data_IF_792372154287
#
_entry.id   IF_792372154287
#
_cell.length_a   1.000
_cell.length_b   1.000
_cell.length_c   1.000
_cell.angle_alpha   90.00
_cell.angle_beta   90.00
_cell.angle_gamma   90.00
#
_symmetry.space_group_name_H-M   'P 1'
#
loop_
_entity.id
_entity.type
_entity.pdbx_description
1 polymer ?
#
# COMPACT_ATOMS: atom_id res chain seq x y z
N UNK A 1 -11.03 -3.33 0.66
CA UNK A 1 -12.06 -4.04 1.85
C UNK A 1 -12.06 -2.25 2.80
N UNK A 2 -11.44 -1.88 3.46
CA UNK A 2 -12.35 -0.56 4.44
C UNK A 2 -12.68 0.10 3.93
N UNK A 3 -12.37 0.86 2.02
CA UNK A 3 -13.18 1.78 1.38
C UNK A 3 -14.19 1.10 1.11
N UNK A 4 -14.32 -0.08 0.53
CA UNK A 4 -15.82 -0.74 0.31
C UNK A 4 -16.55 -0.79 1.45
N UNK A 5 -16.26 -1.22 2.67
CA UNK A 5 -17.19 -0.93 3.93
C UNK A 5 -18.08 0.35 4.26
N UNK A 6 -17.36 1.30 3.95
CA UNK A 6 -18.04 2.96 4.13
C UNK A 6 -18.56 3.19 2.87
N UNK A 7 -18.09 3.04 1.15
CA UNK A 7 -18.74 3.02 0.23
C UNK A 7 -20.16 2.57 -0.11
N UNK A 8 -19.68 1.22 -0.22
CA UNK A 8 -21.19 0.19 -0.27
C UNK A 8 -21.47 -0.64 0.53
N UNK A 9 -20.78 -0.82 1.50
CA UNK A 9 -21.10 -1.89 2.67
C UNK A 9 -21.78 -1.40 3.86
N UNK A 10 -21.86 -1.86 5.05
CA UNK A 10 -22.67 -1.99 6.41
C UNK A 10 -22.38 -0.34 6.91
N UNK A 11 -21.15 0.14 6.42
CA UNK A 11 -20.76 1.34 6.98
C UNK A 11 -21.18 2.66 6.96
N UNK A 12 -22.43 2.56 5.38
CA UNK A 12 -22.88 4.16 4.99
C UNK A 12 -23.26 4.62 5.93
N UNK A 13 -24.54 3.94 7.05
CA UNK A 13 -24.73 4.89 7.66
C UNK A 13 -23.77 6.08 8.60
N UNK A 14 -22.81 5.66 8.71
CA UNK A 14 -21.75 6.54 9.78
C UNK A 14 -21.53 7.81 8.76
N UNK A 15 -21.51 8.25 7.73
CA UNK A 15 -21.87 9.55 6.85
C UNK A 15 -22.56 10.31 7.47
N UNK A 16 -23.60 10.27 8.15
CA UNK A 16 -24.53 11.19 9.31
C UNK A 16 -23.70 11.45 10.62
N UNK A 17 -22.09 10.96 10.71
CA UNK A 17 -21.80 11.04 12.22
C UNK A 17 -20.47 11.92 11.60
N UNK A 18 -20.09 12.59 10.58
CA UNK A 18 -18.85 12.11 10.35
C UNK A 18 -18.81 13.74 9.46
N UNK A 19 -17.87 14.64 9.35
CA UNK A 19 -18.36 16.16 8.37
C UNK A 19 -17.34 15.05 7.08
N UNK A 20 -18.58 16.09 5.61
CA UNK A 20 -18.09 15.89 4.44
C UNK A 20 -16.32 15.59 4.09
N UNK A 21 -15.89 15.80 4.93
CA UNK A 21 -14.13 15.79 4.52
C UNK A 21 -13.57 14.43 5.07
N UNK A 22 -14.00 14.28 6.43
CA UNK A 22 -14.29 13.23 7.24
C UNK A 22 -14.40 11.93 6.16
N UNK A 23 -15.56 12.46 5.77
CA UNK A 23 -16.47 10.60 4.86
C UNK A 23 -15.86 10.54 3.94
N UNK A 24 -15.33 11.72 3.21
CA UNK A 24 -14.01 11.20 1.81
C UNK A 24 -12.72 10.34 2.12
N UNK A 25 -12.11 10.59 3.20
CA UNK A 25 -11.15 10.51 4.02
C UNK A 25 -11.66 8.48 3.97
N UNK A 26 -13.04 8.26 4.21
CA UNK A 26 -13.10 6.75 4.93
C UNK A 26 -13.73 6.20 3.53
N UNK A 27 -14.76 6.24 2.52
CA UNK A 27 -14.59 6.07 1.39
C UNK A 27 -13.72 6.00 0.28
N UNK A 28 -12.66 6.67 0.80
CA UNK A 28 -11.14 6.30 -0.14
C UNK A 28 -10.12 5.68 1.07
N UNK A 29 -10.41 5.23 1.63
CA UNK A 29 -9.58 4.90 2.77
C UNK A 29 -8.32 4.59 1.79
N UNK A 30 -7.08 4.53 1.91
CA UNK A 30 -5.73 4.42 0.91
C UNK A 30 -4.75 3.77 1.44
N UNK A 31 -4.14 3.16 1.50
CA UNK A 31 -2.67 2.33 2.21
C UNK A 31 -1.79 3.11 2.37
N UNK A 32 -1.43 4.37 1.39
CA UNK A 32 -0.23 5.49 1.39
C UNK A 32 -0.13 6.33 2.46
N UNK A 33 -1.86 6.85 2.91
CA UNK A 33 -2.26 7.85 3.64
C UNK A 33 -1.92 7.09 4.69
N UNK A 34 -2.31 5.75 5.11
CA UNK A 34 -2.53 5.38 6.06
C UNK A 34 -0.89 4.91 6.64
N UNK A 35 0.08 5.09 6.10
CA UNK A 35 1.79 4.83 5.97
C UNK A 35 1.90 6.24 6.79
N UNK A 36 1.73 7.23 5.72
CA UNK A 36 2.07 8.97 6.36
C UNK A 36 1.30 8.97 7.87
N UNK A 37 0.03 8.40 8.03
CA UNK A 37 -0.37 8.66 9.31
C UNK A 37 -0.03 7.53 10.42
N UNK A 38 0.56 5.97 10.05
CA UNK A 38 1.37 5.37 10.95
C UNK A 38 2.54 6.16 11.31
N UNK A 39 2.99 6.67 10.81
CA UNK A 39 4.54 7.00 10.79
C UNK A 39 4.62 8.68 11.76
N UNK A 40 3.80 9.58 11.45
CA UNK A 40 3.37 10.43 12.34
C UNK A 40 2.28 10.51 13.14
N UNK A 41 1.65 9.93 13.35
CA UNK A 41 0.51 10.20 14.44
C UNK A 41 0.82 9.66 16.47
N UNK A 42 0.92 10.60 16.85
CA UNK A 42 1.12 10.51 18.37
C UNK A 42 0.28 9.04 18.98
N UNK A 43 0.24 8.45 18.90
CA UNK A 43 -0.49 7.30 19.47
C UNK A 43 0.01 7.41 20.50
N UNK A 44 -1.20 6.99 21.60
CA UNK A 44 -1.25 7.09 23.16
C UNK A 44 -0.05 6.37 24.01
N UNK A 45 0.40 7.35 24.75
CA UNK A 45 1.55 6.94 25.75
C UNK A 45 2.97 7.16 24.77
N UNK A 46 3.01 7.54 23.76
CA UNK A 46 4.06 7.97 22.74
C UNK A 46 4.39 9.05 22.91
N UNK A 47 5.51 9.59 22.68
CA UNK A 47 6.42 10.51 22.47
C UNK A 47 5.73 11.89 21.22
N UNK A 48 5.34 12.88 20.93
CA UNK A 48 5.12 13.50 20.35
C UNK A 48 6.16 13.68 18.84
N UNK A 49 5.37 13.52 17.58
CA UNK A 49 6.26 13.43 16.38
C UNK A 49 6.14 11.89 15.67
N UNK A 50 5.01 10.99 16.83
CA UNK A 50 4.93 9.55 16.12
C UNK A 50 6.14 8.77 16.00
N UNK A 51 6.77 8.25 15.44
CA UNK A 51 7.79 8.02 15.37
C UNK A 51 9.25 8.49 14.80
N UNK A 52 9.24 9.60 14.83
CA UNK A 52 10.32 10.31 14.82
C UNK A 52 11.31 10.54 13.53
N UNK A 53 10.45 10.51 12.57
CA UNK A 53 11.25 10.25 11.14
C UNK A 53 11.86 11.51 11.06
N UNK A 54 12.68 12.00 9.91
CA UNK A 54 13.32 13.05 9.42
C UNK A 54 12.18 13.31 7.93
N UNK A 55 12.11 15.00 8.01
CA UNK A 55 10.82 14.76 7.01
C UNK A 55 10.82 14.47 5.83
N UNK A 56 12.29 14.81 5.34
CA UNK A 56 12.74 14.02 4.22
C UNK A 56 12.39 12.49 4.04
N UNK A 57 12.66 11.75 4.87
CA UNK A 57 11.78 10.24 5.29
C UNK A 57 10.40 10.11 4.91
N UNK A 58 9.84 11.22 5.83
CA UNK A 58 7.90 11.15 5.24
C UNK A 58 7.96 11.97 4.35
N UNK A 59 8.65 12.65 3.77
CA UNK A 59 8.11 13.33 2.42
C UNK A 59 8.28 11.96 1.15
N UNK A 60 9.79 11.48 1.43
CA UNK A 60 9.97 10.34 -0.04
C UNK A 60 8.88 9.33 0.20
N UNK A 61 7.97 8.79 0.97
CA UNK A 61 6.94 8.00 0.91
C UNK A 61 5.10 8.82 0.59
N UNK A 62 5.34 9.76 0.87
CA UNK A 62 4.00 10.31 0.04
C UNK A 62 4.01 10.13 -1.27
N UNK A 63 3.36 9.59 -1.81
CA UNK A 63 3.16 9.17 -3.48
C UNK A 63 2.40 10.08 -4.09
N UNK A 64 1.38 10.71 -3.41
CA UNK A 64 0.22 11.15 -3.78
C UNK A 64 0.07 12.55 -2.54
N UNK A 65 0.91 14.13 -2.90
CA UNK A 65 0.71 14.32 -1.80
C UNK A 65 -0.44 15.88 -2.27
N UNK A 66 -1.60 15.03 -1.45
CA UNK A 66 -2.81 15.94 -1.44
C UNK A 66 -3.95 14.77 -0.47
N UNK A 67 -4.84 15.56 -0.14
CA UNK A 67 -6.08 15.23 0.77
C UNK A 67 -6.84 14.65 -0.19
N UNK A 68 -7.96 13.34 0.38
CA UNK A 68 -8.86 12.99 -0.45
C UNK A 68 -9.52 13.80 -1.03
N UNK A 69 -9.96 15.04 -0.66
CA UNK A 69 -10.80 15.85 -1.74
C UNK A 69 -10.46 16.27 -3.19
N UNK A 70 -8.97 15.82 -3.57
CA UNK A 70 -8.00 15.61 -4.27
C UNK A 70 -8.02 14.18 -5.29
N UNK A 71 -9.10 13.42 -4.61
CA UNK A 71 -8.13 11.85 -5.04
C UNK A 71 -8.73 11.45 -6.06
N UNK A 72 -9.76 12.01 -7.06
CA UNK A 72 -10.15 11.89 -8.22
C UNK A 72 -11.12 10.28 -8.51
N UNK A 73 -11.46 9.85 -9.08
CA UNK A 73 -12.11 8.47 -9.55
C UNK A 73 -11.05 7.36 -9.40
N UNK A 74 -9.18 7.62 -8.65
CA UNK A 74 -8.57 6.40 -8.42
C UNK A 74 -8.97 6.14 -6.89
N UNK A 75 -9.46 7.53 -6.28
CA UNK A 75 -9.34 7.14 -5.23
C UNK A 75 -8.05 7.48 -4.05
N UNK A 76 -7.04 8.12 -5.41
CA UNK A 76 -5.50 7.77 -4.06
C UNK A 76 -5.21 9.18 -3.24
N UNK A 77 -4.54 9.10 -2.78
CA UNK A 77 -4.31 10.75 -1.56
C UNK A 77 -3.11 10.07 -0.66
N UNK A 78 -2.58 11.14 -0.23
CA UNK A 78 -1.73 10.37 0.90
C UNK A 78 -1.43 11.08 2.44
N UNK A 79 -2.65 11.42 2.56
CA UNK A 79 -2.90 12.31 4.15
C UNK A 79 -4.20 12.24 4.62
N UNK A 80 -4.93 11.88 5.45
CA UNK A 80 -5.53 12.04 6.21
C UNK A 80 -6.30 13.35 6.40
N UNK A 81 -7.31 14.18 6.66
CA UNK A 81 -7.80 15.52 7.40
C UNK A 81 -6.65 15.50 8.61
N UNK A 82 -6.70 14.47 9.43
CA UNK A 82 -6.44 14.44 10.89
C UNK A 82 -4.48 14.81 10.86
N UNK A 83 -3.94 14.39 9.47
CA UNK A 83 -2.45 14.36 9.33
C UNK A 83 -1.96 16.25 8.23
N UNK A 84 -3.22 16.66 7.76
CA UNK A 84 -2.42 17.70 6.76
C UNK A 84 -1.83 18.38 7.04
N UNK A 85 -1.84 19.31 8.71
CA UNK A 85 -1.36 19.91 9.53
C UNK A 85 -0.10 20.00 9.20
N UNK A 86 0.64 18.46 10.06
CA UNK A 86 1.87 17.72 9.83
C UNK A 86 2.51 17.55 8.34
N UNK A 87 1.71 17.47 7.23
CA UNK A 87 2.31 17.47 5.95
C UNK A 87 2.87 18.68 5.72
N UNK A 88 1.65 19.65 5.76
CA UNK A 88 1.85 20.65 5.39
C UNK A 88 3.73 21.51 6.21
N UNK A 89 3.46 20.65 6.91
CA UNK A 89 4.57 21.34 7.90
C UNK A 89 6.12 20.91 7.38
N UNK A 90 5.79 19.04 7.06
CA UNK A 90 7.02 19.28 5.98
C UNK A 90 6.99 19.30 4.89
N UNK A 91 6.13 19.91 4.29
CA UNK A 91 6.91 20.65 2.62
C UNK A 91 7.04 22.22 3.17
N UNK A 92 6.32 22.92 3.69
CA UNK A 92 6.85 23.74 3.96
C UNK A 92 8.69 24.00 5.01
N UNK A 93 8.72 22.77 5.39
CA UNK A 93 10.71 22.57 5.90
C UNK A 93 11.25 21.90 4.70
N UNK A 94 10.87 21.60 4.14
CA UNK A 94 11.41 21.24 2.71
C UNK A 94 11.31 21.93 1.41
N UNK A 95 10.62 23.03 1.31
CA UNK A 95 10.35 24.11 -0.05
C UNK A 95 9.28 23.60 -1.14
N UNK A 96 8.87 21.97 -0.45
CA UNK A 96 7.90 21.33 -1.47
C UNK A 96 7.48 22.80 -1.29
N UNK A 97 7.11 22.89 -3.17
CA UNK A 97 6.12 23.81 -3.77
C UNK A 97 4.11 23.37 -3.94
N UNK A 98 3.75 24.30 -3.20
CA UNK A 98 2.01 23.88 -3.34
C UNK A 98 1.87 24.57 -4.99
N UNK A 99 0.63 23.96 -5.50
CA UNK A 99 0.14 24.15 -6.40
C UNK A 99 -1.46 24.83 -5.52
N UNK A 100 -1.89 25.90 -6.82
CA UNK A 100 -3.59 26.78 -6.71
C UNK A 100 -3.95 25.63 -5.75
N UNK A 101 -4.33 24.67 -6.85
CA UNK A 101 -5.25 23.87 -6.16
C UNK A 101 -5.31 22.67 -4.69
N UNK A 102 -4.11 23.11 -4.42
CA UNK A 102 -4.38 22.85 -3.26
C UNK A 102 -3.21 21.13 -3.13
N UNK A 103 -2.97 20.92 -3.78
CA UNK A 103 -1.76 19.89 -3.94
C UNK A 103 -0.63 20.39 -3.68
N UNK A 104 0.09 19.40 -3.90
CA UNK A 104 1.76 19.34 -3.23
C UNK A 104 2.73 18.47 -4.55
N UNK A 105 3.76 19.33 -4.75
CA UNK A 105 4.43 18.73 -5.62
C UNK A 105 5.16 17.54 -5.21
N UNK A 106 5.56 16.65 -6.00
CA UNK A 106 5.97 15.02 -5.44
C UNK A 106 7.76 15.52 -5.00
N UNK A 107 8.06 15.34 -3.39
CA UNK A 107 9.44 15.41 -3.36
C UNK A 107 10.32 14.50 -3.79
N UNK A 108 11.68 14.67 -4.25
CA UNK A 108 12.13 13.99 -5.66
C UNK A 108 12.75 12.51 -5.19
N UNK A 109 12.85 12.40 -3.92
CA UNK A 109 12.86 10.74 -3.41
C UNK A 109 11.67 9.52 -3.27
N UNK A 110 10.86 10.11 -4.07
CA UNK A 110 9.22 9.85 -3.89
C UNK A 110 9.26 8.75 -5.27
N UNK A 111 10.15 9.44 -6.18
CA UNK A 111 9.64 8.16 -8.04
C UNK A 111 11.09 7.60 -7.40
N UNK A 112 11.85 7.46 -6.57
CA UNK A 112 12.99 6.85 -6.49
C UNK A 112 12.06 5.35 -5.44
N UNK A 113 11.38 5.50 -4.52
CA UNK A 113 10.85 4.79 -3.47
C UNK A 113 9.55 4.06 -4.11
N UNK A 114 8.93 4.98 -5.00
CA UNK A 114 7.97 3.70 -6.08
C UNK A 114 8.35 3.49 -6.88
N UNK A 115 9.20 3.89 -7.62
CA UNK A 115 10.47 2.86 -9.01
C UNK A 115 10.98 1.22 -8.28
N UNK A 116 11.29 1.29 -6.60
CA UNK A 116 12.15 0.67 -6.34
C UNK A 116 10.50 -0.78 -5.63
N UNK A 117 9.17 0.16 -5.14
CA UNK A 117 8.52 -0.54 -4.75
C UNK A 117 8.08 -1.46 -6.29
N UNK A 118 7.30 -0.86 -7.30
CA UNK A 118 7.07 -1.19 -8.31
C UNK A 118 7.87 -1.92 -9.14
N UNK A 119 8.95 -2.17 -9.20
CA UNK A 119 10.30 -2.98 -9.47
C UNK A 119 9.75 -4.04 -8.94
N UNK A 120 10.28 -4.59 -7.52
CA UNK A 120 10.12 -5.18 -6.30
C UNK A 120 8.98 -6.14 -6.99
N UNK A 121 7.90 -5.43 -6.45
CA UNK A 121 6.39 -6.04 -6.48
C UNK A 121 6.36 -7.15 -7.41
N UNK A 122 6.19 -6.01 -8.91
CA UNK A 122 6.02 -7.02 -9.86
C UNK A 122 6.61 -7.95 -10.27
N UNK A 123 7.71 -7.63 -10.35
CA UNK A 123 8.71 -9.41 -10.44
C UNK A 123 8.72 -10.59 -9.35
N UNK A 124 8.52 -10.36 -8.27
CA UNK A 124 8.37 -10.92 -7.20
C UNK A 124 6.90 -11.39 -6.85
N UNK A 125 5.96 -11.08 -7.79
CA UNK A 125 4.99 -11.77 -8.34
C UNK A 125 4.87 -12.74 -9.02
N UNK A 126 5.84 -12.69 -9.88
CA UNK A 126 5.68 -13.91 -11.11
C UNK A 126 6.65 -14.81 -10.34
N UNK A 127 7.44 -14.57 -9.73
CA UNK A 127 8.74 -15.91 -9.01
C UNK A 127 7.59 -16.35 -7.84
N UNK A 128 7.17 -15.78 -7.05
CA UNK A 128 6.11 -16.40 -6.37
C UNK A 128 5.19 -17.01 -6.90
N UNK A 129 4.18 -16.59 -7.85
CA UNK A 129 3.21 -17.64 -8.61
C UNK A 129 3.90 -18.00 -9.00
N UNK A 130 5.10 -18.19 -9.81
CA UNK A 130 5.64 -20.00 -10.07
C UNK A 130 5.92 -20.80 -9.13
N UNK A 131 6.42 -20.38 -7.88
CA UNK A 131 6.65 -21.04 -6.94
C UNK A 131 5.17 -21.66 -6.08
N UNK A 132 4.15 -21.12 -6.09
CA UNK A 132 2.80 -21.55 -5.85
C UNK A 132 2.21 -22.62 -7.14
N UNK A 133 2.96 -22.44 -8.00
CA UNK A 133 2.43 -23.07 -9.03
C UNK A 133 1.14 -22.42 -10.04
N UNK A 134 0.60 -21.68 -10.06
CA UNK A 134 -0.05 -20.72 -10.31
C UNK A 134 0.03 -20.42 -11.69
N UNK A 135 1.36 -20.29 -12.26
CA UNK A 135 1.71 -20.40 -13.92
C UNK A 135 3.39 -20.98 -13.62
N UNK A 136 3.40 -21.30 -15.47
CA UNK A 136 4.27 -22.19 -15.30
C UNK A 136 5.47 -21.64 -15.44
N UNK A 137 6.94 -22.44 -15.39
CA UNK A 137 8.08 -21.39 -15.62
C UNK A 137 8.66 -21.08 -16.38
N UNK A 138 7.95 -21.84 -17.24
CA UNK A 138 8.67 -21.37 -19.01
C UNK A 138 8.19 -20.23 -19.24
N UNK A 139 6.46 -19.95 -18.55
CA UNK A 139 6.24 -18.39 -18.80
C UNK A 139 6.66 -17.18 -18.47
N UNK A 140 7.89 -17.54 -16.90
CA UNK A 140 8.10 -16.39 -16.45
C UNK A 140 9.69 -16.30 -16.85
N UNK A 141 10.27 -17.27 -17.57
CA UNK A 141 12.00 -17.44 -18.01
C UNK A 141 11.12 -16.73 -19.43
N UNK A 142 10.14 -16.85 -20.14
CA UNK A 142 9.90 -15.86 -21.01
C UNK A 142 9.91 -14.29 -21.34
N UNK A 143 8.99 -14.41 -20.33
CA UNK A 143 8.77 -12.65 -19.85
C UNK A 143 9.75 -12.11 -19.03
N UNK A 144 10.70 -12.84 -18.36
CA UNK A 144 12.47 -12.14 -17.99
C UNK A 144 13.41 -12.08 -19.55
N UNK A 145 12.93 -13.01 -20.01
CA UNK A 145 14.40 -12.71 -21.07
C UNK A 145 13.93 -11.34 -21.81
N UNK A 146 12.65 -10.94 -21.98
CA UNK A 146 11.80 -10.29 -22.63
C UNK A 146 12.56 -8.74 -22.30
N UNK A 147 13.13 -8.70 -21.37
CA UNK A 147 13.88 -7.57 -20.69
C UNK A 147 15.44 -7.40 -21.91
N UNK A 148 16.13 -8.21 -21.95
CA UNK A 148 17.03 -8.35 -22.57
C UNK A 148 17.11 -8.45 -24.36
N UNK A 149 18.01 -7.73 -24.69
CA UNK A 149 18.41 -7.99 -26.12
C UNK A 149 19.06 -9.09 -26.42
N UNK A 150 19.30 -8.97 -27.82
CA UNK A 150 19.98 -10.77 -28.61
C UNK A 150 21.00 -11.20 -27.79
N UNK A 151 22.02 -10.26 -27.76
CA UNK A 151 23.28 -10.54 -27.23
C UNK A 151 23.09 -10.95 -25.38
N UNK A 152 22.54 -9.90 -25.03
CA UNK A 152 22.22 -10.91 -23.42
C UNK A 152 21.33 -11.76 -23.05
N UNK A 153 20.03 -11.67 -24.38
CA UNK A 153 19.57 -13.04 -24.14
C UNK A 153 20.23 -14.49 -24.25
N UNK A 154 21.24 -14.33 -25.41
CA UNK A 154 21.96 -15.48 -25.85
C UNK A 154 23.16 -15.46 -24.27
N UNK A 155 23.44 -14.87 -23.94
CA UNK A 155 24.38 -15.12 -22.84
C UNK A 155 23.49 -15.41 -21.37
N UNK A 156 22.79 -15.01 -21.30
CA UNK A 156 21.58 -15.63 -19.76
C UNK A 156 21.53 -17.19 -20.54
N UNK A 157 20.49 -17.58 -21.54
CA UNK A 157 20.41 -19.03 -22.17
C UNK A 157 21.28 -19.78 -21.79
N UNK A 158 22.87 -19.37 -22.12
CA UNK A 158 23.71 -20.57 -21.87
C UNK A 158 23.93 -20.34 -20.09
N UNK A 159 23.67 -19.70 -19.66
CA UNK A 159 23.75 -19.98 -18.18
C UNK A 159 22.69 -20.59 -17.74
N UNK A 160 21.29 -20.37 -17.93
CA UNK A 160 20.31 -21.30 -17.96
C UNK A 160 20.09 -22.50 -17.89
N UNK A 161 21.37 -22.95 -19.13
CA UNK A 161 21.61 -24.53 -19.82
C UNK A 161 22.59 -25.15 -18.58
N UNK A 162 23.17 -24.47 -17.79
CA UNK A 162 23.50 -24.68 -16.87
C UNK A 162 23.09 -25.45 -15.46
N UNK A 163 21.85 -24.66 -15.06
CA UNK A 163 21.44 -25.01 -13.91
C UNK A 163 20.02 -26.28 -14.13
N UNK A 164 19.98 -26.40 -13.13
CA UNK A 164 19.06 -27.39 -13.59
C UNK A 164 17.27 -27.22 -12.94
N UNK A 165 17.36 -27.02 -11.77
CA UNK A 165 16.21 -26.40 -10.78
C UNK A 165 16.06 -25.02 -11.48
N UNK A 166 14.61 -25.30 -11.88
CA UNK A 166 14.04 -24.25 -12.31
C UNK A 166 13.65 -22.96 -11.21
N UNK A 167 13.53 -22.52 -10.28
CA UNK A 167 13.72 -21.91 -9.16
C UNK A 167 14.79 -20.81 -9.20
N UNK A 168 15.89 -21.89 -9.49
CA UNK A 168 17.52 -21.39 -9.19
C UNK A 168 17.58 -20.23 -11.00
N UNK A 169 17.11 -20.92 -12.00
CA UNK A 169 16.77 -19.93 -13.61
C UNK A 169 16.24 -18.97 -13.34
N UNK A 170 14.65 -18.55 -12.90
CA UNK A 170 14.01 -17.46 -12.51
C UNK A 170 14.80 -16.74 -11.42
N UNK A 171 15.37 -16.94 -10.11
CA UNK A 171 16.25 -16.04 -9.48
C UNK A 171 17.43 -15.62 -10.10
N UNK A 172 18.48 -15.71 -10.92
CA UNK A 172 19.36 -15.67 -11.72
C UNK A 172 18.56 -14.57 -12.25
N UNK A 173 17.13 -14.84 -13.41
CA UNK A 173 16.94 -13.82 -13.87
C UNK A 173 16.47 -12.80 -13.59
N UNK A 174 15.73 -12.80 -12.45
CA UNK A 174 15.08 -11.81 -11.88
C UNK A 174 16.11 -11.08 -11.09
N UNK A 175 17.67 -11.44 -10.58
CA UNK A 175 18.40 -10.44 -10.16
C UNK A 175 19.02 -9.78 -11.13
N UNK A 176 18.92 -10.34 -12.70
CA UNK A 176 19.75 -9.65 -13.71
C UNK A 176 18.38 -8.38 -14.07
N UNK A 177 17.30 -8.77 -14.03
CA UNK A 177 15.90 -7.95 -14.83
C UNK A 177 15.95 -6.73 -13.67
N UNK A 178 15.79 -6.93 -12.33
CA UNK A 178 15.55 -5.73 -11.53
C UNK A 178 17.33 -4.79 -11.40
N UNK A 179 18.26 -5.37 -11.50
CA UNK A 179 19.67 -5.00 -12.15
C UNK A 179 19.43 -3.98 -13.47
N UNK A 180 18.75 -4.47 -14.11
CA UNK A 180 18.67 -4.05 -15.64
C UNK A 180 17.49 -2.44 -15.24
N UNK A 181 16.62 -2.74 -14.87
CA UNK A 181 15.57 -2.05 -14.59
C UNK A 181 16.00 -0.84 -13.53
N UNK A 182 16.93 -1.01 -12.60
CA UNK A 182 17.24 -0.30 -11.86
C UNK A 182 18.67 0.76 -12.36
N UNK A 183 19.35 0.35 -13.30
CA UNK A 183 20.31 1.24 -13.91
C UNK A 183 19.06 2.27 -14.60
N UNK A 184 18.53 1.63 -15.88
CA UNK A 184 17.26 2.35 -16.18
C UNK A 184 16.91 3.65 -15.67
N UNK A 185 15.99 3.22 -14.53
CA UNK A 185 15.11 4.30 -13.64
C UNK A 185 16.31 4.93 -13.15
N UNK A 186 17.80 5.08 -12.82
CA UNK A 186 18.44 6.11 -12.25
C UNK A 186 18.93 7.09 -13.16
N UNK A 187 19.29 6.53 -14.68
CA UNK A 187 19.82 6.84 -15.44
C UNK A 187 17.98 8.29 -16.11
N UNK A 188 17.07 7.93 -15.80
CA UNK A 188 16.00 8.39 -16.09
C UNK A 188 15.94 9.58 -15.27
N UNK A 189 15.66 9.65 -13.87
CA UNK A 189 15.53 9.65 -12.42
C UNK A 189 16.92 11.35 -12.70
N UNK A 190 18.28 10.87 -12.92
CA UNK A 190 19.38 11.92 -13.18
C UNK A 190 19.02 12.30 -14.49
N UNK A 191 18.49 12.29 -15.45
CA UNK A 191 18.55 12.93 -16.85
C UNK A 191 16.77 13.98 -16.46
N UNK A 192 16.28 13.22 -15.73
CA UNK A 192 14.75 14.37 -15.57
C UNK A 192 15.31 14.97 -14.35
N UNK A 193 16.21 15.01 -13.62
CA UNK A 193 16.69 16.41 -12.08
C UNK A 193 16.18 17.41 -12.06
N UNK A 194 16.41 18.09 -13.45
CA UNK A 194 15.50 19.44 -13.14
C UNK A 194 13.99 19.50 -12.90
N UNK A 195 13.54 18.62 -14.10
CA UNK A 195 12.01 18.81 -13.79
C UNK A 195 11.39 17.78 -12.77
N UNK A 196 12.19 17.39 -12.15
CA UNK A 196 12.00 16.41 -11.08
C UNK A 196 12.14 17.69 -9.43
N UNK A 197 12.78 18.74 -9.49
CA UNK A 197 13.11 19.37 -8.79
C UNK A 197 12.40 20.66 -8.83
N UNK A 198 11.84 21.19 -10.02
CA UNK A 198 10.80 21.88 -10.20
C UNK A 198 9.17 21.94 -9.89
N UNK A 199 8.79 20.39 -9.99
CA UNK A 199 8.05 19.25 -9.43
C UNK A 199 6.68 19.19 -10.70
N UNK A 200 7.35 19.58 -12.03
CA UNK A 200 7.15 19.12 -13.44
C UNK A 200 7.15 17.91 -13.84
N UNK A 201 7.93 16.57 -13.14
CA UNK A 201 8.15 15.83 -13.77
C UNK A 201 6.49 14.77 -13.50
N UNK A 202 5.86 14.87 -14.27
CA UNK A 202 4.62 14.01 -14.44
C UNK A 202 4.36 12.66 -14.39
N UNK A 203 5.10 12.20 -14.64
CA UNK A 203 5.33 10.44 -14.99
C UNK A 203 5.97 9.63 -13.75
N UNK A 204 6.23 8.46 -13.68
CA UNK A 204 6.77 7.63 -13.02
C UNK A 204 8.12 7.02 -13.40
N UNK A 205 9.40 6.77 -13.01
CA UNK A 205 10.45 6.41 -13.40
C UNK A 205 10.34 5.53 -14.88
N UNK A 206 9.49 4.32 -14.53
CA UNK A 206 9.32 2.83 -15.01
C UNK A 206 8.40 3.10 -16.45
N UNK A 207 7.48 4.37 -16.02
CA UNK A 207 7.41 4.99 -17.60
C UNK A 207 7.61 5.66 -18.77
N UNK A 208 9.17 6.32 -18.19
CA UNK A 208 9.79 6.60 -18.67
C UNK A 208 11.27 5.95 -19.64
N UNK A 209 11.22 4.24 -18.96
CA UNK A 209 12.17 3.81 -19.25
C UNK A 209 12.50 3.33 -20.69
N UNK A 210 13.33 2.81 -21.17
CA UNK A 210 13.96 2.46 -22.84
C UNK A 210 12.64 1.63 -22.75
N UNK A 211 12.41 1.70 -24.28
CA UNK A 211 10.89 0.95 -24.93
C UNK A 211 10.71 -0.34 -24.49
N UNK A 212 11.72 -0.99 -24.96
CA UNK A 212 11.85 -2.71 -24.63
C UNK A 212 12.04 -2.71 -23.16
N UNK A 213 12.35 -2.28 -21.84
CA UNK A 213 12.29 -2.27 -20.59
C UNK A 213 10.84 -2.38 -20.00
N UNK A 214 10.25 -1.29 -20.63
CA UNK A 214 8.95 -0.80 -20.31
C UNK A 214 7.40 -1.90 -21.13
N UNK A 215 7.96 -2.49 -22.46
CA UNK A 215 7.30 -3.37 -22.82
C UNK A 215 7.16 -4.17 -22.66
N UNK A 216 8.18 -5.24 -21.58
CA UNK A 216 9.03 -6.16 -20.89
C UNK A 216 8.59 -5.66 -19.94
N UNK A 217 8.17 -4.92 -19.02
CA UNK A 217 7.46 -4.63 -17.76
C UNK A 217 5.85 -4.11 -17.84
N UNK A 218 5.52 -4.41 -19.61
CA UNK A 218 4.00 -4.28 -19.36
C UNK A 218 3.57 -5.58 -19.54
N UNK A 219 4.36 -6.41 -19.61
CA UNK A 219 3.69 -8.03 -20.39
C UNK A 219 3.93 -8.78 -18.92
N UNK A 220 4.69 -8.40 -18.28
CA UNK A 220 4.79 -8.88 -16.92
C UNK A 220 3.71 -8.41 -16.38
N UNK A 221 2.82 -6.95 -16.00
CA UNK A 221 2.24 -6.44 -15.54
C UNK A 221 0.65 -6.94 -15.95
N UNK A 222 0.41 -7.13 -17.42
CA UNK A 222 -0.78 -7.91 -17.92
C UNK A 222 -0.95 -9.07 -17.76
N UNK A 223 0.12 -10.27 -17.21
CA UNK A 223 0.59 -11.04 -16.89
C UNK A 223 -0.11 -11.91 -16.09
N UNK A 224 0.02 -11.06 -14.85
CA UNK A 224 0.16 -11.35 -13.44
C UNK A 224 -1.43 -10.47 -13.47
N UNK A 225 -1.55 -9.82 -13.70
CA UNK A 225 -3.54 -9.55 -13.57
C UNK A 225 -4.28 -10.10 -14.20
N UNK A 226 -4.02 -11.22 -15.59
CA UNK A 226 -4.75 -12.42 -16.11
C UNK A 226 -4.60 -13.43 -15.37
N UNK A 227 -3.44 -13.64 -14.88
CA UNK A 227 -3.52 -15.19 -14.69
C UNK A 227 -2.95 -15.42 -12.74
N UNK A 228 -2.41 -14.07 -12.35
CA UNK A 228 -2.40 -13.93 -10.82
C UNK A 228 -3.44 -13.55 -10.05
N UNK A 229 -3.65 -12.82 -10.07
CA UNK A 229 -4.65 -11.75 -9.70
C UNK A 229 -5.73 -12.31 -9.65
N UNK A 230 -5.98 -13.22 -10.66
CA UNK A 230 -7.75 -13.34 -11.19
C UNK A 230 -7.45 -15.34 -10.64
N UNK A 231 -6.67 -15.66 -9.76
CA UNK A 231 -6.39 -16.88 -9.66
C UNK A 231 -7.59 -17.62 -8.63
N UNK A 232 -8.01 -18.86 -8.47
CA UNK A 232 -8.88 -18.86 -7.67
C UNK A 232 -8.12 -18.77 -6.27
N UNK A 233 -6.92 -19.27 -5.84
CA UNK A 233 -6.46 -19.47 -4.84
C UNK A 233 -6.09 -18.04 -3.93
N UNK A 234 -5.87 -16.52 -5.58
CA UNK A 234 -6.15 -15.66 -5.20
C UNK A 234 -6.90 -14.74 -4.47
N UNK A 235 -8.58 -15.08 -5.01
CA UNK A 235 -9.92 -14.74 -4.95
C UNK A 235 -10.57 -15.64 -3.46
N UNK A 236 -10.03 -16.63 -3.42
CA UNK A 236 -10.45 -17.23 -2.10
C UNK A 236 -10.15 -16.65 -1.12
N UNK A 237 -8.99 -16.28 -0.79
CA UNK A 237 -8.33 -15.30 0.40
C UNK A 237 -8.85 -13.78 0.25
N UNK A 238 -9.18 -13.08 -0.74
CA UNK A 238 -9.17 -11.90 -0.68
C UNK A 238 -10.88 -11.95 -0.51
N UNK A 239 -11.58 -13.10 -0.66
CA UNK A 239 -12.88 -13.20 -0.29
C UNK A 239 -12.96 -13.48 1.53
N UNK A 240 -12.25 -14.44 2.00
CA UNK A 240 -12.41 -14.89 3.11
C UNK A 240 -11.31 -13.18 4.35
N UNK A 241 -10.59 -12.54 3.49
CA UNK A 241 -10.01 -11.21 4.23
C UNK A 241 -11.22 -9.99 4.22
N UNK A 242 -11.95 -10.08 2.81
CA UNK A 242 -13.16 -9.20 2.94
C UNK A 242 -14.27 -9.25 4.51
N UNK A 243 -14.86 -10.80 4.24
CA UNK A 243 -15.15 -10.91 5.27
C UNK A 243 -14.86 -11.05 6.71
N UNK A 244 -13.30 -11.26 6.87
CA UNK A 244 -12.70 -11.20 8.51
C UNK A 244 -13.12 -9.76 8.37
N UNK A 245 -12.85 -8.84 8.09
CA UNK A 245 -12.12 -7.33 7.82
C UNK A 245 -13.59 -6.70 8.58
N UNK A 246 -14.51 -6.54 6.97
CA UNK A 246 -15.81 -6.23 7.53
C UNK A 246 -16.63 -6.68 8.95
N UNK A 247 -16.44 -8.23 9.23
CA UNK A 247 -16.84 -8.22 10.60
C UNK A 247 -16.27 -7.71 11.53
N UNK A 248 -14.80 -7.23 11.64
CA UNK A 248 -14.33 -6.95 12.86
C UNK A 248 -14.54 -5.46 12.68
N UNK A 249 -14.81 -4.62 11.69
CA UNK A 249 -14.95 -3.57 11.52
C UNK A 249 -16.89 -3.54 12.13
N UNK A 250 -17.40 -3.78 11.76
CA UNK A 250 -18.97 -3.84 12.20
C UNK A 250 -19.17 -3.82 13.30
N UNK A 251 -18.53 -4.97 14.08
CA UNK A 251 -18.39 -5.27 15.60
C UNK A 251 -17.67 -4.05 16.50
N UNK A 252 -16.24 -3.61 15.89
CA UNK A 252 -15.72 -2.46 16.61
C UNK A 252 -16.03 -1.27 16.59
N UNK A 253 -16.34 -1.37 15.25
CA UNK A 253 -17.38 0.50 15.45
C UNK A 253 -18.13 0.29 15.99
N UNK A 254 -19.46 -0.40 15.85
CA UNK A 254 -20.61 -0.64 17.02
C UNK A 254 -20.32 -0.29 18.43
N UNK A 255 -19.23 -0.88 18.85
CA UNK A 255 -18.66 -0.67 20.32
C UNK A 255 -18.22 0.68 20.61
N UNK A 256 -17.40 1.47 19.64
CA UNK A 256 -16.97 2.85 20.21
C UNK A 256 -17.86 3.47 19.90
N UNK A 257 -19.64 3.51 19.10
CA UNK A 257 -20.11 3.97 19.00
C UNK A 257 -21.11 3.94 20.36
N UNK A 258 -21.25 2.72 21.08
CA UNK A 258 -21.86 2.40 22.04
C UNK A 258 -21.06 1.59 23.00
N UNK A 259 -20.13 2.65 24.39
CA UNK A 259 -19.38 2.09 25.00
C UNK A 259 -20.12 2.06 26.18
N UNK A 260 -20.80 2.12 26.39
CA UNK A 260 -22.00 1.43 27.82
C UNK A 260 -21.96 0.60 27.99
N UNK A 261 -22.67 -0.18 26.63
CA UNK A 261 -23.18 -1.18 26.90
C UNK A 261 -21.85 -2.51 27.21
N UNK A 262 -22.34 -3.34 27.80
CA UNK A 262 -21.45 -4.54 28.33
C UNK A 262 -20.72 -5.32 27.47
N UNK A 263 -21.10 -5.71 26.24
CA UNK A 263 -19.98 -6.27 25.51
C UNK A 263 -19.51 -5.17 25.02
N UNK A 264 -19.94 -4.23 24.75
CA UNK A 264 -18.79 -3.14 24.04
C UNK A 264 -17.73 -2.84 24.83
N UNK A 265 -17.87 -2.72 26.19
CA UNK A 265 -16.83 -3.05 27.26
C UNK A 265 -15.74 -3.71 27.33
N UNK A 266 -16.29 -4.93 26.82
CA UNK A 266 -15.44 -6.32 26.56
C UNK A 266 -14.82 -5.88 25.16
N UNK A 267 -15.52 -5.71 24.41
CA UNK A 267 -14.37 -6.03 23.04
C UNK A 267 -13.70 -4.61 23.15
N UNK A 268 -13.92 -3.32 23.77
CA UNK A 268 -12.97 -1.85 24.03
C UNK A 268 -11.63 -2.32 24.39
N UNK A 269 -12.16 -3.30 25.50
CA UNK A 269 -10.57 -3.99 26.19
C UNK A 269 -9.74 -4.81 25.52
N UNK A 270 -10.00 -5.62 24.59
CA UNK A 270 -9.33 -5.79 23.39
C UNK A 270 -8.10 -5.27 22.61
N UNK A 271 -9.06 -4.01 22.51
CA UNK A 271 -8.13 -3.28 21.76
C UNK A 271 -6.98 -2.20 22.07
N UNK A 272 -5.81 -2.31 22.17
CA UNK A 272 -4.63 -1.61 22.77
C UNK A 272 -4.79 -0.55 22.84
N UNK A 273 -4.39 -0.19 24.40
CA UNK A 273 -4.32 1.00 25.08
C UNK A 273 -3.66 2.30 23.90
N UNK A 274 -3.07 1.72 22.77
CA UNK A 274 -2.18 3.10 21.96
C UNK A 274 -3.08 4.02 21.27
N UNK A 275 -4.23 2.91 20.84
CA UNK A 275 -5.60 3.58 20.31
C UNK A 275 -6.48 4.16 20.81
N UNK A 276 -7.19 5.46 21.29
CA UNK A 276 -7.69 6.22 21.77
C UNK A 276 -9.30 5.94 21.46
N UNK A 277 -9.79 4.76 21.36
CA UNK A 277 -11.64 4.45 21.30
C UNK A 277 -11.76 5.50 22.22
N UNK A 278 -11.53 6.34 23.29
CA UNK A 278 -12.40 7.16 23.90
C UNK A 278 -12.10 8.89 23.59
N UNK A 279 -11.31 9.15 22.43
CA UNK A 279 -11.28 10.19 21.76
C UNK A 279 -12.58 10.92 21.63
N UNK A 280 -12.39 12.53 21.68
CA UNK A 280 -13.50 13.56 21.89
C UNK A 280 -14.30 13.12 20.35
N UNK A 281 -13.65 13.18 19.50
CA UNK A 281 -14.25 13.23 17.84
C UNK A 281 -14.75 12.15 17.54
N UNK A 282 -15.61 11.72 17.02
CA UNK A 282 -16.34 10.46 16.59
C UNK A 282 -15.19 9.69 15.47
N UNK A 283 -14.66 10.91 14.59
CA UNK A 283 -14.10 10.61 13.44
C UNK A 283 -12.38 9.80 14.48
N UNK A 284 -12.18 10.51 14.90
CA UNK A 284 -10.90 9.93 15.81
C UNK A 284 -10.95 8.63 16.51
N UNK A 285 -12.27 8.69 16.97
CA UNK A 285 -12.35 6.96 17.37
C UNK A 285 -12.45 6.01 16.31
N UNK A 286 -13.23 5.92 15.28
CA UNK A 286 -13.39 5.63 14.15
C UNK A 286 -12.03 5.16 13.51
N UNK A 287 -11.12 6.34 13.44
CA UNK A 287 -9.68 5.69 13.33
C UNK A 287 -9.05 5.25 14.14
N UNK A 288 -8.91 5.25 15.25
CA UNK A 288 -8.51 4.27 16.65
C UNK A 288 -8.77 3.17 16.33
N UNK A 289 -10.03 2.31 15.50
CA UNK A 289 -10.47 1.58 15.18
C UNK A 289 -9.95 1.09 13.94
N UNK A 290 -9.63 1.66 13.16
CA UNK A 290 -9.48 1.66 11.56
C UNK A 290 -7.82 1.23 12.00
N UNK A 291 -7.25 2.09 12.42
CA UNK A 291 -5.96 1.70 12.63
C UNK A 291 -5.18 0.51 13.65
N UNK A 292 -5.78 0.06 14.49
CA UNK A 292 -6.55 -1.26 15.12
C UNK A 292 -6.09 -2.55 14.05
N UNK A 293 -7.57 -2.31 13.01
CA UNK A 293 -7.70 -3.12 12.22
C UNK A 293 -6.79 -2.95 10.99
N UNK A 294 -5.74 -2.13 10.74
CA UNK A 294 -5.05 -2.66 9.47
C UNK A 294 -3.82 -2.38 9.93
N UNK A 295 -3.15 -2.56 11.71
CA UNK A 295 -2.17 -2.98 11.86
C UNK A 295 -2.09 -4.83 12.39
N UNK A 296 -3.40 -5.00 11.75
CA UNK A 296 -3.07 -6.31 11.79
C UNK A 296 -2.63 -7.66 11.07
N UNK A 297 -2.07 -8.37 11.63
CA UNK A 297 -1.55 -9.37 10.79
C UNK A 297 -2.72 -10.40 10.65
N UNK A 298 -2.89 -10.98 9.36
CA UNK A 298 -3.61 -11.82 8.54
C UNK A 298 -4.24 -12.96 9.60
N UNK A 299 -2.94 -13.50 10.21
CA UNK A 299 -2.60 -14.89 11.61
C UNK A 299 -3.38 -13.58 12.56
N UNK A 300 -3.45 -12.58 13.04
CA UNK A 300 -3.93 -12.17 14.33
C UNK A 300 -5.37 -11.78 13.65
N UNK A 301 -5.52 -10.86 12.86
CA UNK A 301 -7.52 -10.92 12.17
C UNK A 301 -8.20 -11.98 12.27
N UNK A 302 -7.73 -13.10 11.47
CA UNK A 302 -8.23 -14.43 11.51
C UNK A 302 -8.21 -15.07 12.78
N UNK A 303 -7.60 -15.27 13.94
CA UNK A 303 -8.08 -15.73 15.45
C UNK A 303 -8.90 -15.18 15.96
N UNK A 304 -9.05 -13.37 15.92
CA UNK A 304 -9.55 -12.25 16.05
C UNK A 304 -11.22 -12.66 16.31
N UNK A 305 -11.28 -12.88 14.49
CA UNK A 305 -12.48 -13.23 14.13
C UNK A 305 -12.94 -14.61 14.48
N UNK A 306 -12.09 -15.53 15.28
CA UNK A 306 -12.53 -16.88 15.26
C UNK A 306 -13.15 -16.90 16.73
N UNK A 307 -12.58 -16.22 17.60
CA UNK A 307 -12.62 -15.93 18.92
C UNK A 307 -13.67 -15.21 19.20
N UNK A 308 -13.93 -13.90 18.64
CA UNK A 308 -15.37 -13.54 18.08
C UNK A 308 -16.31 -14.00 18.02
N UNK A 309 -16.25 -15.14 17.20
CA UNK A 309 -17.49 -15.96 16.72
C UNK A 309 -17.38 -16.85 17.41
N UNK A 310 -17.17 -17.55 18.27
CA UNK A 310 -16.92 -18.58 19.43
C UNK A 310 -17.07 -20.40 18.60
N UNK A 311 -15.69 -19.66 17.41
CA UNK A 311 -15.16 -20.87 16.63
C UNK A 311 -13.58 -21.45 17.11
N UNK A 312 -13.07 -20.46 18.06
CA UNK A 312 -11.75 -20.91 18.82
C UNK A 312 -12.28 -20.30 20.63
N UNK A 313 -11.62 -21.26 21.52
CA UNK A 313 -11.62 -20.38 22.73
C UNK A 313 -10.05 -20.22 22.74
N UNK A 314 -9.76 -19.26 23.89
CA UNK A 314 -8.43 -19.23 24.06
C UNK A 314 -7.77 -20.25 24.89
N UNK A 315 -6.68 -20.80 24.55
CA UNK A 315 -6.15 -21.97 24.97
C UNK A 315 -5.73 -21.34 26.69
N UNK A 316 -5.98 -21.86 28.09
CA UNK A 316 -5.80 -21.74 29.13
C UNK A 316 -4.54 -22.32 29.48
#
# INVERSE_FOLDING_TARGET
>A
TISTYFSEGPGQYLREYVSPREWTDLIHFEGNANSFRLLTHQFRGRRGGGMAMTYSSLASIVKYPFSSAHAGEKGKFGFFASEEEIFRKVADQLGIPEFENGRFARHPLVYITEAADDICYQIMDLEDAQKLKVIPSELVVDLFLGFFDETDRSRMLRTLGRLDDPNEKIAYLRSNVIGAMVVDCAEVFASGEEAILAGEFGDSLIDRMQPRLREAYSRCSETAWNKIYCAREVVDIELAGNRILTYLLDTLIDAVMNPDKNYSKLLLNIIPNQYDTRAVSFYERLQSVLDHISGMTDVYALDLFRKLNGHSLPAV
#
